data_IF_180533195057
#
_entry.id   IF_180533195057
#
_cell.length_a   1.000
_cell.length_b   1.000
_cell.length_c   1.000
_cell.angle_alpha   90.00
_cell.angle_beta   90.00
_cell.angle_gamma   90.00
#
_symmetry.space_group_name_H-M   'P 1'
#
loop_
_entity.id
_entity.type
_entity.pdbx_description
1 polymer ?
#
# COMPACT_ATOMS: atom_id res chain seq x y z
N UNK A 1 -22.30 -7.80 -1.24
CA UNK A 1 -20.25 -7.51 -1.72
C UNK A 1 -19.18 -8.37 -0.41
N UNK A 2 -19.77 -7.31 0.32
CA UNK A 2 -19.00 -7.99 1.49
C UNK A 2 -19.58 -9.66 2.18
N UNK A 3 -20.97 -9.45 2.27
CA UNK A 3 -20.87 -11.23 2.40
C UNK A 3 -21.41 -12.30 1.58
N UNK A 4 -20.70 -11.94 0.31
CA UNK A 4 -20.29 -12.93 -0.67
C UNK A 4 -18.88 -13.16 -0.80
N UNK A 5 -18.30 -12.48 -0.63
CA UNK A 5 -16.92 -12.63 -0.58
C UNK A 5 -15.96 -12.55 0.62
N UNK A 6 -16.44 -12.51 2.08
CA UNK A 6 -16.35 -12.98 3.47
C UNK A 6 -15.29 -11.88 4.00
N UNK A 7 -15.01 -10.47 2.89
CA UNK A 7 -14.08 -10.10 3.32
C UNK A 7 -14.43 -8.54 4.32
N UNK A 8 -14.44 -7.57 5.38
CA UNK A 8 -14.25 -6.78 6.07
C UNK A 8 -14.38 -5.54 4.92
N UNK A 9 -15.44 -4.83 4.57
CA UNK A 9 -15.71 -3.41 3.91
C UNK A 9 -15.86 -2.41 4.36
N UNK A 10 -16.24 -2.39 5.65
CA UNK A 10 -16.00 -1.36 6.97
C UNK A 10 -15.56 -0.25 6.61
N UNK A 11 -13.92 0.08 6.57
CA UNK A 11 -13.13 0.76 5.78
C UNK A 11 -13.20 1.11 5.06
N UNK A 12 -13.35 0.89 4.06
CA UNK A 12 -13.67 0.93 2.53
C UNK A 12 -15.19 1.49 2.06
N UNK A 13 -16.16 1.82 3.05
CA UNK A 13 -16.92 2.21 2.97
C UNK A 13 -16.37 4.06 2.53
N UNK A 14 -15.69 4.53 3.66
CA UNK A 14 -14.81 6.12 3.96
C UNK A 14 -15.20 6.56 2.26
N UNK A 15 -15.01 5.72 1.67
CA UNK A 15 -15.15 6.21 0.14
C UNK A 15 -16.30 6.82 0.12
N UNK A 16 -17.34 6.22 0.20
CA UNK A 16 -19.04 6.73 0.03
C UNK A 16 -19.32 7.99 1.29
N UNK A 17 -18.75 8.19 2.20
CA UNK A 17 -19.13 8.75 3.23
C UNK A 17 -18.08 10.65 3.29
N UNK A 18 -16.85 9.93 3.20
CA UNK A 18 -15.81 10.92 3.03
C UNK A 18 -15.46 11.54 1.78
N UNK A 19 -15.92 13.13 1.66
CA UNK A 19 -15.46 13.88 0.55
C UNK A 19 -14.08 14.22 0.31
N UNK A 20 -13.52 15.17 -0.61
CA UNK A 20 -12.27 14.65 -0.92
C UNK A 20 -11.02 14.03 -1.52
N UNK A 21 -10.24 14.37 -1.94
CA UNK A 21 -8.74 13.19 -2.67
C UNK A 21 -8.06 13.51 -2.15
N UNK A 22 -7.67 11.79 -1.35
CA UNK A 22 -6.42 11.62 -1.02
C UNK A 22 -5.20 11.50 -1.42
N UNK A 23 -4.28 12.36 -0.84
CA UNK A 23 -3.12 12.43 -1.34
C UNK A 23 -2.40 11.00 -1.10
N UNK A 24 -1.11 10.74 -1.38
CA UNK A 24 -0.72 9.36 -1.09
C UNK A 24 0.81 9.67 -1.31
N UNK A 25 1.96 9.80 -0.26
CA UNK A 25 3.16 10.28 -0.39
C UNK A 25 4.26 8.60 -0.31
N UNK A 26 5.14 8.53 -1.09
CA UNK A 26 5.58 7.48 -0.63
C UNK A 26 6.61 7.84 -0.49
N UNK A 27 8.15 7.00 0.49
CA UNK A 27 8.99 7.09 0.98
C UNK A 27 9.94 5.63 0.91
N UNK A 28 11.11 5.86 0.02
CA UNK A 28 11.46 4.60 -0.30
C UNK A 28 13.16 4.27 0.81
N UNK A 29 13.61 2.99 1.14
CA UNK A 29 14.90 3.18 1.12
C UNK A 29 15.03 1.39 0.86
N UNK A 30 16.03 1.60 0.34
CA UNK A 30 16.99 0.32 -0.09
C UNK A 30 18.21 -0.08 0.62
N UNK A 31 18.31 -1.34 1.25
CA UNK A 31 19.80 -1.99 1.96
C UNK A 31 19.96 -2.70 1.26
N UNK A 32 21.15 -2.85 0.57
CA UNK A 32 22.19 -3.75 -0.32
C UNK A 32 22.60 -4.78 0.47
N UNK A 33 23.06 -4.31 1.81
CA UNK A 33 23.38 -5.85 2.82
C UNK A 33 22.71 -6.79 2.74
N UNK A 34 20.78 -6.02 3.26
CA UNK A 34 20.03 -6.80 3.61
C UNK A 34 19.26 -7.61 2.50
N UNK A 35 19.26 -6.95 0.98
CA UNK A 35 18.72 -6.94 -0.18
C UNK A 35 17.45 -6.86 0.38
N UNK A 36 16.85 -5.63 1.22
CA UNK A 36 15.64 -5.10 1.87
C UNK A 36 15.30 -4.01 0.72
N UNK A 37 13.90 -3.87 0.10
CA UNK A 37 13.45 -2.81 -0.24
C UNK A 37 12.64 -2.30 0.60
N UNK A 38 12.29 -1.34 1.54
CA UNK A 38 11.14 -0.72 2.50
C UNK A 38 10.53 0.56 1.82
N UNK A 39 9.13 0.56 1.58
CA UNK A 39 8.20 1.33 0.96
C UNK A 39 7.64 1.83 1.77
N UNK A 40 7.56 2.75 2.47
CA UNK A 40 6.60 3.48 3.50
C UNK A 40 5.50 4.60 2.81
N UNK A 41 4.51 4.23 3.13
CA UNK A 41 3.28 5.18 2.41
C UNK A 41 2.53 5.19 4.07
N UNK A 42 2.47 6.89 3.00
CA UNK A 42 1.68 7.80 4.27
C UNK A 42 0.05 8.41 3.39
N UNK A 43 -0.72 8.45 4.10
CA UNK A 43 -2.07 9.05 3.48
C UNK A 43 -2.67 10.19 4.37
N UNK A 44 -3.14 11.21 3.97
CA UNK A 44 -3.79 12.08 4.19
C UNK A 44 -5.18 12.72 3.64
N UNK A 45 -5.87 13.50 4.18
CA UNK A 45 -6.75 13.86 2.39
C UNK A 45 -7.38 15.27 3.66
N UNK A 46 -7.62 16.58 2.80
CA UNK A 46 -7.66 18.04 3.00
C UNK A 46 -8.67 18.25 3.78
N UNK A 47 -9.08 18.96 4.34
CA UNK A 47 -10.59 19.35 5.09
C UNK A 47 -11.44 19.58 3.89
N UNK A 48 -12.65 19.29 3.80
CA UNK A 48 -13.70 19.87 2.90
C UNK A 48 -14.72 20.65 3.33
N UNK A 49 -15.60 21.46 2.38
CA UNK A 49 -16.70 22.21 3.28
C UNK A 49 -17.56 21.22 3.67
N UNK A 50 -17.76 21.13 5.67
CA UNK A 50 -18.72 20.27 6.40
C UNK A 50 -17.92 19.24 6.67
N UNK A 51 -17.15 18.53 6.63
CA UNK A 51 -16.38 17.86 6.71
C UNK A 51 -14.58 18.28 7.16
N UNK A 52 -14.16 18.70 8.57
CA UNK A 52 -13.14 19.30 8.84
C UNK A 52 -12.29 18.32 9.11
N UNK A 53 -12.18 16.70 9.28
CA UNK A 53 -11.58 16.35 10.51
C UNK A 53 -12.01 14.66 8.83
N UNK A 54 -10.64 13.86 8.73
CA UNK A 54 -10.32 13.08 7.56
C UNK A 54 -10.30 11.76 8.55
N UNK A 55 -10.87 10.86 7.84
CA UNK A 55 -9.94 9.21 8.75
C UNK A 55 -9.38 8.68 7.53
N UNK A 56 -8.49 8.29 7.97
CA UNK A 56 -7.36 7.20 6.98
C UNK A 56 -8.41 6.18 6.13
N UNK A 57 -8.36 6.29 5.04
CA UNK A 57 -8.80 5.72 4.10
C UNK A 57 -8.18 3.79 3.49
N UNK A 58 -9.67 3.43 3.29
CA UNK A 58 -8.56 1.69 2.77
C UNK A 58 -8.46 2.20 1.17
N UNK A 59 -6.61 2.05 1.21
CA UNK A 59 -6.09 2.32 -0.12
C UNK A 59 -5.66 1.17 -0.85
N UNK A 60 -6.01 0.47 -1.77
CA UNK A 60 -5.51 -0.80 -2.49
C UNK A 60 -4.65 0.12 -3.49
N UNK A 61 -2.87 -0.37 -3.02
CA UNK A 61 -2.06 0.35 -3.52
C UNK A 61 -1.31 -1.08 -4.53
N UNK A 62 -1.28 -0.76 -5.96
CA UNK A 62 -0.77 -1.61 -6.46
C UNK A 62 0.56 -1.50 -6.79
N UNK A 63 2.19 -2.31 -6.66
CA UNK A 63 3.23 -1.94 -6.73
C UNK A 63 3.91 -2.91 -7.82
N UNK A 64 5.04 -2.40 -8.26
CA UNK A 64 5.74 -3.37 -9.04
C UNK A 64 7.37 -2.85 -9.03
N UNK A 65 8.54 -3.36 -8.66
CA UNK A 65 9.71 -3.25 -8.79
C UNK A 65 10.63 -3.70 -10.31
N UNK A 66 11.30 -2.33 -10.66
CA UNK A 66 12.14 -2.80 -11.98
C UNK A 66 13.56 -3.05 -11.68
N UNK A 67 14.31 -4.01 -12.04
CA UNK A 67 15.48 -4.31 -12.17
C UNK A 67 16.12 -2.99 -13.44
N UNK A 68 17.69 -2.69 -13.04
CA UNK A 68 17.70 -2.08 -13.96
C UNK A 68 17.78 -2.09 -15.74
N UNK A 69 17.30 -3.59 -15.94
CA UNK A 69 17.54 -4.04 -17.50
C UNK A 69 15.99 -3.84 -17.48
N UNK A 70 15.07 -3.23 -16.61
CA UNK A 70 13.33 -2.81 -17.27
C UNK A 70 12.91 -4.22 -16.92
N UNK A 71 13.58 -5.46 -16.47
CA UNK A 71 12.66 -6.65 -15.82
C UNK A 71 12.01 -6.36 -14.50
N UNK A 72 10.82 -6.84 -14.54
CA UNK A 72 10.07 -7.10 -13.33
C UNK A 72 10.59 -7.56 -12.03
N UNK A 73 11.44 -7.76 -10.93
CA UNK A 73 11.54 -8.37 -9.97
C UNK A 73 10.44 -8.81 -9.11
N UNK A 74 11.15 -10.15 -8.69
CA UNK A 74 9.35 -10.91 -8.51
C UNK A 74 9.70 -10.32 -6.16
N UNK A 75 8.38 -10.32 -6.07
CA UNK A 75 8.17 -9.38 -4.68
C UNK A 75 7.31 -10.18 -3.74
N UNK A 76 7.90 -10.27 -2.81
CA UNK A 76 8.13 -10.84 -1.50
C UNK A 76 8.09 -10.23 0.07
N UNK A 77 7.13 -9.62 0.57
CA UNK A 77 6.82 -9.31 1.71
C UNK A 77 7.52 -9.84 2.61
N UNK A 78 8.22 -9.06 3.66
CA UNK A 78 8.94 -10.20 4.91
C UNK A 78 7.95 -10.80 5.95
N UNK A 79 6.78 -10.42 5.31
CA UNK A 79 5.66 -11.06 6.58
C UNK A 79 5.43 -12.03 5.77
N UNK A 80 5.33 -12.62 4.65
CA UNK A 80 4.94 -13.93 3.67
C UNK A 80 5.85 -14.81 3.63
N UNK A 81 5.25 -15.93 4.31
CA UNK A 81 6.11 -17.34 3.95
C UNK A 81 5.39 -17.80 2.99
N UNK A 82 4.95 -17.19 1.90
CA UNK A 82 4.21 -17.86 0.66
C UNK A 82 5.87 -16.91 -0.68
N UNK A 83 5.38 -17.53 -1.89
CA UNK A 83 6.85 -17.43 -2.87
C UNK A 83 6.83 -16.62 -3.66
N UNK A 84 7.46 -15.53 -3.97
CA UNK A 84 7.14 -13.95 -4.54
C UNK A 84 6.02 -14.01 -5.06
N UNK A 85 5.55 -12.61 -5.45
CA UNK A 85 4.92 -12.70 -7.18
C UNK A 85 5.87 -12.48 -8.28
N UNK A 86 5.42 -13.15 -9.17
CA UNK A 86 6.12 -13.16 -10.88
C UNK A 86 6.02 -11.42 -11.01
N UNK A 87 5.20 -10.53 -10.67
CA UNK A 87 5.61 -8.78 -10.85
C UNK A 87 4.82 -8.27 -10.13
N UNK A 88 3.77 -7.91 -10.03
CA UNK A 88 2.79 -7.03 -9.00
C UNK A 88 1.74 -7.44 -7.68
N UNK A 89 2.33 -6.58 -6.89
CA UNK A 89 1.67 -6.98 -5.53
C UNK A 89 0.60 -5.72 -5.40
N UNK A 90 -0.23 -6.15 -4.66
CA UNK A 90 -1.41 -5.25 -4.00
C UNK A 90 -1.58 -5.01 -2.66
N UNK A 91 -0.84 -3.77 -2.02
CA UNK A 91 -0.56 -3.75 -0.53
C UNK A 91 -2.01 -2.99 -0.15
N UNK A 92 -2.45 -3.17 0.97
CA UNK A 92 -3.61 -2.30 1.69
C UNK A 92 -3.56 -1.49 2.29
N UNK A 93 -3.03 0.17 2.04
CA UNK A 93 -2.83 1.04 2.69
C UNK A 93 -4.45 1.05 4.09
N UNK A 94 -4.76 0.95 4.95
CA UNK A 94 -5.27 1.35 6.18
C UNK A 94 -5.15 2.20 6.75
N UNK A 95 -3.94 2.51 7.42
CA UNK A 95 -3.53 3.18 8.35
C UNK A 95 -3.02 4.84 7.64
N UNK A 96 -2.76 5.74 8.75
CA UNK A 96 -2.04 6.84 7.91
C UNK A 96 -0.82 6.95 7.42
N UNK A 97 -0.34 5.93 7.98
CA UNK A 97 1.37 5.33 7.43
C UNK A 97 1.42 4.23 7.81
N UNK A 98 2.25 2.95 6.81
CA UNK A 98 2.21 1.81 7.19
C UNK A 98 3.72 1.95 6.14
N UNK A 99 4.65 0.42 6.69
CA UNK A 99 5.87 0.62 5.97
C UNK A 99 5.75 -1.39 5.51
N UNK A 100 5.42 -1.35 4.27
CA UNK A 100 6.31 -2.31 3.70
C UNK A 100 7.44 -2.95 3.23
N UNK A 101 7.95 -3.92 4.06
CA UNK A 101 9.31 -4.37 3.69
C UNK A 101 9.08 -5.79 2.74
N UNK A 102 10.02 -5.49 1.27
CA UNK A 102 10.26 -6.91 0.53
C UNK A 102 11.56 -7.10 0.90
N UNK A 103 11.57 -8.48 0.54
CA UNK A 103 12.93 -8.93 0.88
C UNK A 103 13.14 -9.73 -0.48
N UNK A 104 14.67 -9.99 -0.40
CA UNK A 104 15.39 -10.42 -1.82
C UNK A 104 15.23 -9.81 -3.12
N UNK A 105 15.32 -8.33 -2.89
CA UNK A 105 15.69 -7.36 -3.68
C UNK A 105 17.36 -7.45 -4.49
N UNK A 106 17.25 -7.43 -5.49
CA UNK A 106 18.64 -7.54 -5.90
C UNK A 106 19.62 -6.42 -5.95
#
# INVERSE_FOLDING_TARGET
>A
MEEVSGRDLGQFRRWYSQAGTPVLEAETVYDRQQREFRLTLRQSCPPTPGQPTKEPFHLPVAVGLLARDGRDIPLQLAEESAPAAPSTRLLELTESAQTFVFVNIP
#
